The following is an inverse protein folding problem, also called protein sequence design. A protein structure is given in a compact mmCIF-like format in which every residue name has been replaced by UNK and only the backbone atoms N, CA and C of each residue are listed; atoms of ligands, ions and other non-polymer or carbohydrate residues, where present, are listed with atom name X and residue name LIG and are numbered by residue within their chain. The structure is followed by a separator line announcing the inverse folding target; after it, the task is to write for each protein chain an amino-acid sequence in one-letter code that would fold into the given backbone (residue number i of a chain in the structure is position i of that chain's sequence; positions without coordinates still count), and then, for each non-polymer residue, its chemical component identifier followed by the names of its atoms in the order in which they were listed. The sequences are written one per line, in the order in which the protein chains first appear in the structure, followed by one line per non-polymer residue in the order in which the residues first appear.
data_IF_189764102290
#
_entry.id   IF_189764102290
#
_cell.length_a   1.000
_cell.length_b   1.000
_cell.length_c   1.000
_cell.angle_alpha   90.00
_cell.angle_beta   90.00
_cell.angle_gamma   90.00
#
_symmetry.space_group_name_H-M   'P 1'
#
loop_
_entity.id
_entity.type
_entity.pdbx_description
1 polymer ?
#
# COMPACT_ATOMS: atom_id res chain seq x y z
N UNK A 1 -38.96 -8.85 2.97
CA UNK A 1 -38.15 -9.53 2.53
C UNK A 1 -37.25 -8.89 1.25
N UNK A 2 -37.57 -8.95 0.49
CA UNK A 2 -36.66 -8.14 -0.99
C UNK A 2 -35.85 -6.45 -0.41
N UNK A 3 -36.80 -5.79 0.43
CA UNK A 3 -36.40 -4.32 1.15
C UNK A 3 -35.02 -4.63 2.41
N UNK A 4 -35.60 -5.65 2.75
CA UNK A 4 -34.46 -5.90 3.97
C UNK A 4 -33.15 -6.49 3.34
N UNK A 5 -33.37 -6.99 2.31
CA UNK A 5 -32.82 -7.84 1.51
C UNK A 5 -31.29 -6.20 0.89
N UNK A 6 -32.05 -5.62 0.57
CA UNK A 6 -31.56 -4.91 -0.20
C UNK A 6 -30.67 -3.90 0.56
N UNK A 7 -31.10 -3.82 1.69
CA UNK A 7 -30.33 -3.01 3.01
C UNK A 7 -28.90 -3.85 3.64
N UNK A 8 -29.46 -5.22 3.83
CA UNK A 8 -28.03 -5.93 4.05
C UNK A 8 -26.93 -5.87 2.91
N UNK A 9 -27.37 -6.12 1.43
CA UNK A 9 -26.10 -5.80 0.75
C UNK A 9 -25.25 -4.63 0.89
N UNK A 10 -24.15 -4.84 0.97
CA UNK A 10 -23.06 -3.68 0.56
C UNK A 10 -23.26 -2.89 -1.17
N UNK A 11 -22.91 -2.02 -0.94
CA UNK A 11 -22.66 -1.13 -2.18
C UNK A 11 -21.61 -0.57 -2.42
N UNK A 12 -20.78 -0.32 -3.53
CA UNK A 12 -19.36 -0.16 -3.85
C UNK A 12 -20.13 1.16 -5.47
N UNK A 13 -19.16 1.69 -5.42
CA UNK A 13 -19.20 3.03 -6.43
C UNK A 13 -17.47 3.23 -6.63
N UNK A 14 -17.47 3.41 -7.91
CA UNK A 14 -16.44 3.56 -8.36
C UNK A 14 -16.40 5.12 -8.56
N UNK A 15 -15.43 5.99 -7.90
CA UNK A 15 -15.20 7.25 -8.32
C UNK A 15 -14.36 7.97 -9.02
N UNK A 16 -14.58 8.78 -10.10
CA UNK A 16 -13.87 9.66 -10.70
C UNK A 16 -13.31 10.91 -10.02
N UNK A 17 -11.95 10.64 -9.39
CA UNK A 17 -11.34 11.23 -8.53
C UNK A 17 -11.18 12.90 -8.86
N UNK A 18 -10.44 13.05 -10.15
CA UNK A 18 -10.13 14.02 -10.95
C UNK A 18 -10.89 14.25 -12.04
N UNK A 19 -10.41 15.56 -12.99
CA UNK A 19 -11.13 16.28 -14.27
C UNK A 19 -10.68 15.59 -15.05
N UNK A 20 -9.44 14.44 -15.55
CA UNK A 20 -8.86 14.50 -16.81
C UNK A 20 -10.10 13.11 -16.82
N UNK A 21 -9.88 11.85 -15.50
CA UNK A 21 -10.38 10.50 -15.56
C UNK A 21 -11.78 11.11 -16.04
N UNK A 22 -12.38 11.94 -15.28
CA UNK A 22 -14.08 12.24 -16.05
C UNK A 22 -14.30 12.56 -17.18
N UNK A 23 -13.28 13.38 -17.62
CA UNK A 23 -13.39 13.75 -19.35
C UNK A 23 -12.96 12.43 -20.08
N UNK A 24 -12.09 11.57 -19.50
CA UNK A 24 -11.96 10.15 -20.43
C UNK A 24 -13.73 9.68 -20.34
N UNK A 25 -14.11 9.40 -19.50
CA UNK A 25 -15.42 9.17 -19.53
C UNK A 25 -16.60 9.82 -20.55
N UNK A 26 -16.41 11.06 -20.67
CA UNK A 26 -17.60 11.59 -21.27
C UNK A 26 -17.52 11.25 -22.95
N UNK A 27 -16.45 10.29 -23.12
CA UNK A 27 -16.50 9.71 -24.66
C UNK A 27 -18.01 8.90 -24.44
N UNK A 28 -18.17 8.12 -23.71
CA UNK A 28 -19.39 6.95 -23.26
C UNK A 28 -20.92 7.71 -23.55
N UNK A 29 -21.61 7.48 -23.82
CA UNK A 29 -22.49 7.92 -24.62
C UNK A 29 -23.55 7.84 -22.95
N UNK A 30 -23.17 6.65 -22.41
CA UNK A 30 -24.17 6.32 -21.26
C UNK A 30 -23.31 6.71 -19.98
N UNK A 31 -22.29 7.80 -20.22
CA UNK A 31 -22.32 8.38 -18.98
C UNK A 31 -22.64 9.93 -19.01
N UNK A 32 -23.97 10.72 -18.34
CA UNK A 32 -24.74 11.16 -18.53
C UNK A 32 -23.88 13.09 -17.35
N UNK A 33 -22.81 12.94 -17.38
CA UNK A 33 -22.38 14.15 -16.56
C UNK A 33 -21.69 14.98 -17.55
N UNK A 34 -21.71 15.79 -17.16
CA UNK A 34 -20.99 17.25 -17.52
C UNK A 34 -19.81 18.08 -17.52
N UNK A 35 -20.20 17.81 -16.15
CA UNK A 35 -19.52 18.82 -14.83
C UNK A 35 -19.27 18.10 -13.66
N UNK A 36 -17.87 17.96 -13.59
CA UNK A 36 -17.59 17.00 -12.54
C UNK A 36 -17.38 17.58 -10.80
N UNK A 37 -17.40 18.60 -10.84
CA UNK A 37 -18.22 18.87 -9.63
C UNK A 37 -19.21 18.57 -9.24
N UNK A 38 -20.11 18.81 -10.11
CA UNK A 38 -21.87 18.26 -10.15
C UNK A 38 -21.58 16.44 -9.56
N UNK A 39 -20.91 16.25 -10.39
CA UNK A 39 -20.71 14.74 -10.31
C UNK A 39 -20.05 14.00 -8.83
N UNK A 40 -18.98 15.11 -8.60
CA UNK A 40 -18.89 14.58 -7.21
C UNK A 40 -19.44 15.17 -6.22
N UNK A 41 -20.37 16.00 -6.15
CA UNK A 41 -21.15 16.51 -5.05
C UNK A 41 -22.77 15.26 -5.28
N UNK A 42 -22.92 14.73 -6.38
CA UNK A 42 -23.93 13.53 -6.89
C UNK A 42 -23.98 12.62 -5.99
N UNK A 43 -22.26 12.18 -6.03
CA UNK A 43 -21.74 10.80 -5.61
C UNK A 43 -21.72 11.35 -3.74
N UNK A 44 -21.47 12.37 -3.51
CA UNK A 44 -21.43 12.84 -2.07
C UNK A 44 -22.93 12.41 -1.49
N UNK A 45 -23.52 12.80 -2.36
CA UNK A 45 -24.93 12.41 -1.64
C UNK A 45 -25.42 11.02 -1.87
N UNK A 46 -25.28 10.57 -2.59
CA UNK A 46 -25.79 9.07 -3.17
C UNK A 46 -24.82 8.68 -1.62
N UNK A 47 -23.66 8.63 -1.08
CA UNK A 47 -22.84 7.97 -0.29
C UNK A 47 -23.33 8.46 1.05
N UNK A 48 -23.84 9.88 1.78
CA UNK A 48 -24.92 10.19 2.56
C UNK A 48 -26.35 9.76 2.73
N UNK A 49 -26.70 9.58 1.29
CA UNK A 49 -28.20 8.45 1.06
C UNK A 49 -28.08 6.99 1.74
N UNK A 50 -26.82 6.15 0.87
CA UNK A 50 -26.51 5.21 1.85
C UNK A 50 -26.24 4.87 3.11
N UNK A 51 -25.34 5.55 3.67
CA UNK A 51 -25.20 5.83 5.32
C UNK A 51 -26.29 6.15 6.13
N UNK A 52 -27.26 7.13 5.80
CA UNK A 52 -28.24 7.78 6.40
C UNK A 52 -29.42 6.09 6.44
N UNK A 53 -29.32 5.23 5.50
CA UNK A 53 -29.82 4.02 4.94
C UNK A 53 -28.95 2.99 6.24
N UNK A 54 -28.47 3.06 6.83
CA UNK A 54 -27.41 2.04 7.84
C UNK A 54 -26.93 1.00 6.60
N UNK A 55 -26.56 1.51 5.20
CA UNK A 55 -25.90 0.62 4.53
C UNK A 55 -24.46 0.73 4.70
N UNK A 56 -23.74 -0.90 4.36
CA UNK A 56 -22.27 -0.20 3.99
C UNK A 56 -22.10 0.00 2.93
N UNK A 57 -21.10 1.27 2.67
CA UNK A 57 -20.91 1.57 1.37
C UNK A 57 -19.11 1.48 1.20
N UNK A 58 -18.99 1.10 0.21
CA UNK A 58 -17.22 1.24 0.03
C UNK A 58 -16.68 2.06 -1.47
N UNK A 59 -15.88 2.99 -1.68
CA UNK A 59 -15.68 3.17 -2.56
C UNK A 59 -14.15 3.05 -3.28
N UNK A 60 -14.50 2.93 -4.58
CA UNK A 60 -13.12 2.63 -5.49
C UNK A 60 -12.44 3.51 -6.47
N UNK A 61 -11.64 3.96 -6.22
CA UNK A 61 -10.27 4.50 -7.40
C UNK A 61 -11.15 3.77 -8.86
N UNK A 62 -11.64 4.83 -9.86
CA UNK A 62 -12.18 4.09 -10.74
C UNK A 62 -11.16 4.79 -12.02
N UNK A 63 -10.07 4.34 -12.78
CA UNK A 63 -9.50 4.48 -13.64
C UNK A 63 -10.22 4.00 -15.34
N UNK A 64 -10.20 5.10 -16.24
CA UNK A 64 -10.68 4.76 -17.57
C UNK A 64 -10.15 4.62 -18.13
N UNK A 65 -8.45 3.93 -18.33
CA UNK A 65 -7.56 3.45 -18.79
C UNK A 65 -7.93 2.23 -18.49
N UNK A 66 -8.12 1.50 -17.36
CA UNK A 66 -8.33 0.49 -17.09
C UNK A 66 -9.03 -0.06 -17.12
N UNK A 67 -10.62 0.41 -16.96
CA UNK A 67 -11.61 0.63 -17.99
C UNK A 67 -11.57 0.08 -19.18
N UNK A 68 -11.36 0.75 -19.97
CA UNK A 68 -11.33 0.11 -21.26
C UNK A 68 -10.08 -0.77 -21.81
N UNK A 69 -9.13 -1.14 -20.77
CA UNK A 69 -8.47 -2.39 -20.85
C UNK A 69 -9.24 -3.63 -20.44
N UNK A 70 -10.05 -3.39 -19.78
CA UNK A 70 -11.18 -4.30 -18.98
C UNK A 70 -11.98 -4.77 -19.89
N UNK A 71 -12.92 -3.56 -20.55
CA UNK A 71 -13.69 -4.06 -21.04
C UNK A 71 -13.02 -5.01 -22.55
N UNK A 72 -11.94 -4.61 -22.86
CA UNK A 72 -11.07 -5.09 -24.64
C UNK A 72 -11.08 -6.80 -24.09
N UNK A 73 -10.47 -6.87 -23.02
CA UNK A 73 -10.02 -8.35 -22.12
C UNK A 73 -11.29 -9.17 -22.35
N UNK A 74 -12.01 -8.58 -21.82
CA UNK A 74 -13.51 -9.36 -20.97
C UNK A 74 -14.58 -8.89 -22.49
N UNK A 75 -13.99 -8.61 -23.55
CA UNK A 75 -15.03 -8.71 -24.82
C UNK A 75 -16.61 -8.17 -24.45
N UNK A 76 -16.32 -6.76 -23.71
CA UNK A 76 -17.56 -6.74 -22.73
C UNK A 76 -17.69 -5.07 -23.94
N UNK A 77 -19.10 -4.68 -23.75
CA UNK A 77 -19.46 -3.18 -24.61
C UNK A 77 -18.85 -1.87 -23.34
N UNK A 78 -18.23 -1.09 -23.84
CA UNK A 78 -17.64 -0.48 -22.58
C UNK A 78 -18.58 0.97 -22.64
N UNK A 79 -19.00 0.97 -23.73
CA UNK A 79 -20.49 1.84 -22.94
C UNK A 79 -22.10 1.30 -22.58
N UNK A 80 -22.20 0.60 -22.00
CA UNK A 80 -23.01 0.28 -20.91
C UNK A 80 -22.64 0.20 -19.46
N UNK A 81 -24.01 0.26 -18.89
CA UNK A 81 -23.87 0.83 -17.24
C UNK A 81 -23.64 -0.38 -16.50
N UNK A 82 -24.04 -1.50 -16.92
CA UNK A 82 -23.94 -2.80 -16.60
C UNK A 82 -22.13 -2.71 -16.44
N UNK A 83 -21.31 -2.61 -17.44
CA UNK A 83 -19.84 -2.49 -17.58
C UNK A 83 -19.18 -2.15 -16.61
N UNK A 84 -19.17 -0.53 -17.01
CA UNK A 84 -18.57 0.07 -14.99
C UNK A 84 -19.01 -0.27 -14.14
N UNK A 85 -20.63 -0.69 -13.56
CA UNK A 85 -20.89 -2.01 -12.18
C UNK A 85 -19.85 -3.09 -12.23
N UNK A 86 -19.50 -3.81 -13.74
CA UNK A 86 -18.71 -4.77 -13.25
C UNK A 86 -17.03 -4.16 -13.14
N UNK A 87 -16.57 -3.21 -13.63
CA UNK A 87 -15.68 -2.99 -13.40
C UNK A 87 -15.29 -2.30 -11.60
N UNK A 88 -16.21 -1.94 -11.26
CA UNK A 88 -16.40 -1.54 -10.00
C UNK A 88 -16.21 -2.51 -9.02
N UNK A 89 -17.06 -3.64 -9.24
CA UNK A 89 -17.12 -5.07 -8.65
C UNK A 89 -15.47 -5.98 -8.60
N UNK A 90 -14.71 -5.51 -9.69
CA UNK A 90 -13.03 -6.21 -10.17
C UNK A 90 -12.74 -5.40 -9.48
N UNK A 91 -12.36 -4.22 -8.73
CA UNK A 91 -11.97 -3.33 -8.69
C UNK A 91 -12.02 -3.48 -6.92
N UNK A 92 -13.03 -3.83 -6.48
CA UNK A 92 -13.67 -4.62 -5.09
C UNK A 92 -13.18 -5.51 -4.88
N UNK A 93 -12.81 -6.45 -5.73
CA UNK A 93 -12.27 -7.85 -5.70
C UNK A 93 -11.26 -8.01 -5.24
N UNK A 94 -10.43 -7.35 -6.09
CA UNK A 94 -8.88 -7.12 -5.47
C UNK A 94 -8.92 -6.07 -4.08
N UNK A 95 -9.43 -5.68 -3.61
CA UNK A 95 -9.71 -5.23 -2.23
C UNK A 95 -9.11 -3.62 -2.12
N UNK A 96 -8.41 -2.92 -3.79
CA UNK A 96 -8.89 -1.66 -3.46
C UNK A 96 -9.78 -0.48 -3.09
N UNK A 97 -10.25 -1.06 -1.68
CA UNK A 97 -11.65 -0.19 -1.53
C UNK A 97 -11.47 0.70 -0.23
N UNK A 98 -12.02 2.04 -0.18
CA UNK A 98 -12.17 2.33 1.30
C UNK A 98 -13.44 2.60 1.73
N UNK A 99 -13.97 1.93 3.11
CA UNK A 99 -15.40 2.42 3.49
C UNK A 99 -15.38 3.35 3.75
N UNK A 100 -16.95 4.33 3.30
CA UNK A 100 -17.41 5.18 3.31
C UNK A 100 -17.50 5.70 4.92
N UNK A 101 -17.38 6.45 5.84
CA UNK A 101 -17.88 6.28 7.27
C UNK A 101 -18.46 7.82 7.50
N UNK A 102 -18.69 8.29 7.11
CA UNK A 102 -19.47 9.69 6.86
C UNK A 102 -18.09 10.83 6.11
N UNK A 103 -17.49 10.54 5.78
CA UNK A 103 -15.76 11.69 5.34
C UNK A 103 -16.71 12.39 4.92
N UNK A 104 -16.46 13.96 4.27
CA UNK A 104 -16.11 14.59 3.20
C UNK A 104 -15.57 14.04 1.94
N UNK A 105 -16.35 14.00 0.46
CA UNK A 105 -15.33 13.46 -0.76
C UNK A 105 -13.96 13.72 -0.62
N UNK A 106 -13.74 15.45 -0.83
CA UNK A 106 -12.60 15.91 -0.34
C UNK A 106 -11.36 15.15 0.38
N UNK A 107 -11.88 14.76 1.46
CA UNK A 107 -10.74 13.78 2.59
C UNK A 107 -10.94 12.58 2.03
N UNK A 108 -11.81 11.86 1.03
CA UNK A 108 -12.16 10.11 0.34
C UNK A 108 -11.32 9.99 -0.72
N UNK A 109 -10.82 11.28 -1.20
CA UNK A 109 -10.08 11.05 -2.50
C UNK A 109 -8.30 10.78 -2.09
N UNK A 110 -7.87 11.44 -0.95
CA UNK A 110 -6.18 11.20 -0.79
C UNK A 110 -6.00 9.59 -0.36
N UNK A 111 -7.18 8.91 0.42
CA UNK A 111 -7.37 7.96 0.78
C UNK A 111 -7.36 6.56 -0.21
N UNK A 112 -8.23 7.09 -1.05
CA UNK A 112 -8.55 6.38 -1.98
C UNK A 112 -7.56 6.25 -3.06
N UNK A 113 -6.76 7.16 -3.37
CA UNK A 113 -5.54 7.36 -4.18
C UNK A 113 -4.24 6.46 -3.05
N UNK A 114 -4.32 6.71 -1.99
CA UNK A 114 -3.26 5.85 -1.48
C UNK A 114 -3.61 4.49 -1.53
N UNK A 115 -5.45 3.98 -1.19
CA UNK A 115 -5.15 2.59 -1.26
C UNK A 115 -5.12 2.41 -2.57
N UNK A 116 -5.07 2.99 -3.77
CA UNK A 116 -5.26 2.28 -4.69
C UNK A 116 -3.70 2.55 -5.20
N UNK A 117 -2.75 3.14 -4.85
CA UNK A 117 -0.90 2.45 -5.31
C UNK A 117 -1.04 1.58 -4.64
N UNK A 118 -1.23 1.43 -3.26
CA UNK A 118 -0.78 0.34 -2.49
C UNK A 118 -0.93 -0.84 -2.94
N UNK A 119 -2.35 -1.23 -3.39
CA UNK A 119 -2.75 -2.10 -4.36
C UNK A 119 -2.22 -2.11 -5.15
N UNK A 120 -1.75 -1.88 -5.71
CA UNK A 120 -0.76 -1.91 -7.39
C UNK A 120 0.58 -2.32 -7.37
N UNK A 121 1.40 -1.47 -5.73
CA UNK A 121 2.16 -1.92 -5.61
C UNK A 121 2.30 -3.32 -4.98
N UNK A 122 1.38 -3.97 -4.12
CA UNK A 122 1.36 -5.17 -3.92
C UNK A 122 0.91 -6.19 -5.24
N UNK A 123 0.57 -6.05 -5.70
CA UNK A 123 -0.07 -6.57 -6.90
C UNK A 123 0.90 -6.70 -8.23
N UNK A 124 2.17 -5.68 -8.55
CA UNK A 124 3.57 -5.87 -9.40
C UNK A 124 4.18 -6.56 -8.21
N UNK A 125 4.61 -6.55 -7.02
CA UNK A 125 5.65 -7.31 -5.90
C UNK A 125 5.13 -8.45 -6.26
N UNK A 126 4.56 -8.61 -5.95
CA UNK A 126 3.61 -10.30 -6.06
C UNK A 126 3.79 -10.62 -7.44
N UNK A 127 3.35 -10.10 -8.56
CA UNK A 127 3.85 -10.50 -9.69
C UNK A 127 5.70 -10.75 -10.41
N UNK A 128 6.33 -9.68 -9.45
CA UNK A 128 7.57 -9.54 -9.68
C UNK A 128 8.54 -10.92 -9.43
N UNK A 129 7.87 -11.29 -7.71
CA UNK A 129 8.62 -12.55 -7.07
C UNK A 129 8.20 -14.06 -7.72
N UNK A 130 6.91 -14.25 -8.37
CA UNK A 130 6.13 -14.71 -8.93
C UNK A 130 6.90 -15.36 -10.49
N UNK A 131 7.70 -14.31 -11.20
CA UNK A 131 8.32 -14.11 -12.35
C UNK A 131 9.80 -14.81 -12.34
N UNK A 132 10.56 -14.94 -10.67
CA UNK A 132 11.68 -14.84 -10.96
C UNK A 132 12.09 -16.66 -10.67
N UNK A 133 11.26 -17.91 -10.67
CA UNK A 133 11.46 -18.98 -11.04
C UNK A 133 12.41 -19.53 -9.57
N UNK A 134 13.06 -20.68 -10.11
CA UNK A 134 13.44 -21.39 -9.25
C UNK A 134 15.23 -21.04 -9.50
N UNK A 135 16.07 -21.03 -8.28
CA UNK A 135 17.38 -21.10 -8.14
C UNK A 135 17.96 -22.02 -9.31
N UNK A 136 19.01 -21.90 -9.58
CA UNK A 136 19.68 -22.81 -10.45
C UNK A 136 20.79 -23.83 -9.96
N UNK A 137 21.47 -22.95 -8.53
CA UNK A 137 22.06 -23.21 -8.06
C UNK A 137 21.43 -24.83 -7.21
N UNK A 138 20.43 -24.25 -6.26
CA UNK A 138 19.32 -25.18 -5.38
C UNK A 138 18.29 -25.11 -5.40
N UNK A 139 17.63 -24.85 -6.67
CA UNK A 139 16.40 -26.10 -7.35
C UNK A 139 15.23 -25.04 -6.06
N UNK A 140 15.75 -23.96 -5.24
CA UNK A 140 14.44 -23.33 -4.55
C UNK A 140 13.40 -22.41 -5.21
N UNK A 141 12.71 -22.07 -5.31
CA UNK A 141 11.55 -20.95 -5.38
C UNK A 141 12.52 -19.52 -4.90
N UNK A 142 12.66 -18.75 -5.90
CA UNK A 142 13.30 -17.77 -5.27
C UNK A 142 12.27 -16.66 -4.66
N UNK A 143 11.68 -16.22 -5.07
CA UNK A 143 10.40 -15.81 -4.52
C UNK A 143 10.10 -15.98 -3.25
N UNK A 144 9.80 -17.56 -2.87
CA UNK A 144 9.33 -18.30 -1.80
C UNK A 144 10.15 -18.09 -0.93
N UNK A 145 11.69 -18.35 -0.77
CA UNK A 145 12.75 -17.97 0.03
C UNK A 145 13.28 -16.56 0.15
N UNK A 146 12.78 -15.51 -0.51
CA UNK A 146 12.95 -14.10 -0.31
C UNK A 146 11.59 -13.76 0.91
N UNK A 147 10.21 -13.72 0.62
CA UNK A 147 9.46 -13.81 1.04
C UNK A 147 9.88 -14.37 3.11
N UNK A 148 9.87 -15.40 2.67
CA UNK A 148 10.28 -16.30 4.02
C UNK A 148 11.27 -15.62 4.68
N UNK A 149 12.39 -15.09 4.33
CA UNK A 149 13.23 -14.35 4.81
C UNK A 149 12.83 -12.87 4.96
N UNK A 150 12.15 -12.25 4.53
CA UNK A 150 11.53 -10.73 4.98
C UNK A 150 10.86 -10.95 5.83
N UNK A 151 9.93 -11.75 6.00
CA UNK A 151 9.34 -12.28 7.01
C UNK A 151 9.79 -12.26 8.45
N UNK A 152 10.76 -13.02 8.63
CA UNK A 152 11.60 -13.19 9.87
C UNK A 152 12.41 -11.84 10.13
N UNK A 153 13.28 -11.05 9.07
CA UNK A 153 13.61 -9.95 9.07
C UNK A 153 12.15 -9.03 10.01
N UNK A 154 11.18 -8.53 9.83
CA UNK A 154 10.41 -7.89 10.06
C UNK A 154 9.98 -8.61 11.23
N UNK A 155 9.60 -9.55 11.56
CA UNK A 155 9.66 -10.39 13.32
C UNK A 155 10.54 -9.52 14.03
N UNK A 156 12.23 -9.76 13.84
CA UNK A 156 12.68 -9.72 14.34
C UNK A 156 13.33 -8.03 14.84
N UNK A 157 12.71 -7.22 14.25
CA UNK A 157 12.80 -6.10 13.80
C UNK A 157 11.81 -5.60 15.06
N UNK A 158 10.90 -5.83 14.75
CA UNK A 158 9.81 -5.27 15.77
C UNK A 158 10.04 -6.38 16.74
N UNK A 159 10.70 -7.11 17.23
CA UNK A 159 10.69 -7.83 18.66
C UNK A 159 12.05 -7.01 19.10
N UNK A 160 13.22 -6.42 18.58
CA UNK A 160 14.23 -5.99 19.20
C UNK A 160 14.20 -4.25 19.07
N UNK A 161 12.84 -3.82 18.72
CA UNK A 161 12.67 -2.59 18.66
C UNK A 161 11.89 -2.67 20.18
N UNK A 162 11.37 -3.74 21.01
CA UNK A 162 10.59 -3.42 21.91
C UNK A 162 8.76 -3.00 21.62
N UNK A 163 8.61 -2.65 22.88
CA UNK A 163 6.74 -1.76 23.36
C UNK A 163 7.39 -0.52 22.79
N UNK A 164 5.95 -0.15 21.78
CA UNK A 164 5.01 0.79 21.39
C UNK A 164 4.69 0.91 20.08
N UNK A 165 4.40 2.16 19.27
CA UNK A 165 3.35 1.94 18.09
C UNK A 165 4.81 2.45 17.11
N UNK A 166 4.98 1.13 15.72
CA UNK A 166 5.64 1.49 14.91
C UNK A 166 5.34 1.56 14.13
N UNK A 167 6.12 2.71 12.98
CA UNK A 167 6.19 2.78 11.70
C UNK A 167 6.90 2.68 11.09
N UNK A 168 7.10 1.34 10.19
CA UNK A 168 7.80 1.29 9.24
C UNK A 168 7.71 1.62 7.76
N UNK A 169 8.56 2.02 7.10
CA UNK A 169 8.89 2.01 5.96
C UNK A 169 9.85 1.00 4.90
N UNK A 170 9.34 0.33 4.08
CA UNK A 170 10.27 0.02 3.04
C UNK A 170 10.16 0.20 1.79
N UNK A 171 11.16 0.89 1.37
CA UNK A 171 11.78 1.00 0.10
C UNK A 171 12.28 0.12 -1.12
N UNK A 172 12.29 0.00 -2.28
CA UNK A 172 12.74 -1.29 -2.75
C UNK A 172 12.33 -1.50 -4.36
N UNK A 173 13.60 -0.81 -5.03
CA UNK A 173 13.59 -0.74 -6.52
C UNK A 173 13.44 -1.67 -7.28
N UNK A 174 12.25 -1.96 -8.06
CA UNK A 174 12.19 -2.71 -8.96
C UNK A 174 11.98 -2.09 -10.72
N UNK A 175 11.92 -3.40 -11.58
CA UNK A 175 12.36 -2.64 -13.06
C UNK A 175 11.44 -1.49 -13.47
N UNK A 176 12.38 -0.32 -13.61
CA UNK A 176 10.99 1.14 -14.35
C UNK A 176 10.35 1.71 -12.95
N UNK A 177 10.42 0.55 -11.88
CA UNK A 177 9.35 1.64 -10.62
C UNK A 177 10.45 1.50 -9.16
N UNK A 178 9.97 2.44 -8.37
CA UNK A 178 9.79 2.16 -6.83
C UNK A 178 8.81 1.85 -5.86
N UNK A 179 9.08 0.79 -5.54
CA UNK A 179 8.24 0.39 -4.46
C UNK A 179 8.34 0.56 -3.27
N UNK A 180 7.14 0.98 -2.84
CA UNK A 180 6.92 1.97 -1.03
C UNK A 180 6.15 1.15 -0.72
N UNK A 181 6.28 0.15 0.25
CA UNK A 181 5.60 0.06 1.29
C UNK A 181 5.68 0.87 2.91
N UNK A 182 4.05 0.88 3.39
CA UNK A 182 4.17 1.50 5.03
C UNK A 182 3.39 0.43 5.28
N UNK A 183 3.88 0.04 6.89
CA UNK A 183 3.73 -0.87 7.96
C UNK A 183 3.60 -0.01 9.14
N UNK A 184 2.01 -0.27 9.47
CA UNK A 184 1.60 0.43 11.23
C UNK A 184 1.67 -0.84 12.14
N UNK A 185 2.07 -0.89 13.13
CA UNK A 185 2.15 -1.59 14.19
C UNK A 185 1.89 -1.56 15.59
N UNK A 186 1.17 -1.77 16.46
CA UNK A 186 0.78 -1.32 18.14
C UNK A 186 1.51 -2.77 18.66
N UNK A 187 2.40 -2.94 19.58
CA UNK A 187 3.16 -3.44 20.54
C UNK A 187 3.13 -3.48 21.92
N UNK A 188 2.05 -4.00 22.54
CA UNK A 188 2.14 -4.08 24.12
C UNK A 188 3.13 -4.48 24.68
N UNK A 189 3.51 -3.83 25.97
CA UNK A 189 4.24 -4.64 26.94
C UNK A 189 4.15 -5.77 27.38
N UNK A 190 4.91 -7.07 26.92
CA UNK A 190 4.88 -8.54 27.25
C UNK A 190 4.28 -9.21 25.85
N UNK A 191 3.38 -8.49 24.92
CA UNK A 191 2.80 -9.30 24.01
C UNK A 191 3.14 -9.16 22.38
N UNK A 192 2.36 -10.04 21.77
CA UNK A 192 3.03 -10.32 20.47
C UNK A 192 2.82 -8.58 19.86
N UNK A 193 3.46 -8.55 18.42
CA UNK A 193 3.02 -7.25 18.16
C UNK A 193 1.50 -7.52 17.14
N UNK A 194 0.60 -6.47 17.33
CA UNK A 194 -0.80 -6.65 16.58
C UNK A 194 -0.42 -6.02 15.40
N UNK A 195 0.30 -6.65 14.28
CA UNK A 195 0.08 -6.71 13.09
C UNK A 195 -1.93 -6.75 12.02
N UNK A 196 -1.92 -5.56 11.15
CA UNK A 196 -2.80 -5.51 10.57
C UNK A 196 -2.43 -6.61 9.61
N UNK A 197 -2.91 -7.73 9.38
CA UNK A 197 -2.86 -8.85 8.20
C UNK A 197 -2.30 -8.28 6.99
N UNK A 198 -3.07 -7.09 6.02
CA UNK A 198 -2.89 -6.91 5.19
C UNK A 198 -1.69 -5.91 5.13
N UNK A 199 -1.51 -5.13 5.60
CA UNK A 199 -0.11 -3.88 5.52
C UNK A 199 1.30 -4.70 6.02
N UNK A 200 0.87 -5.61 6.96
CA UNK A 200 1.80 -6.77 6.77
C UNK A 200 2.15 -7.54 6.01
N UNK A 201 1.60 -8.39 4.74
CA UNK A 201 1.63 -8.54 3.86
C UNK A 201 2.42 -7.98 2.84
N UNK A 202 1.35 -6.90 2.64
CA UNK A 202 2.25 -5.78 1.84
C UNK A 202 3.58 -5.35 2.42
N UNK A 203 4.03 -5.03 3.00
CA UNK A 203 5.20 -5.00 3.50
C UNK A 203 6.26 -5.87 3.43
N UNK A 204 6.03 -7.36 3.72
CA UNK A 204 6.97 -8.09 3.48
C UNK A 204 7.11 -8.44 2.14
N UNK A 205 5.70 -8.44 1.07
CA UNK A 205 6.23 -8.29 -0.24
C UNK A 205 7.12 -7.65 -1.05
N UNK A 206 6.75 -6.53 -0.38
CA UNK A 206 8.21 -5.36 -1.08
C UNK A 206 9.36 -5.29 -0.52
N UNK A 207 9.47 -6.02 1.12
CA UNK A 207 11.16 -6.19 1.25
C UNK A 207 11.64 -7.87 0.42
N UNK A 208 10.72 -8.42 0.08
CA UNK A 208 11.02 -9.98 -0.17
C UNK A 208 11.53 -9.29 -1.75
N UNK A 209 10.88 -8.73 -2.60
CA UNK A 209 11.30 -8.08 -3.93
C UNK A 209 12.88 -7.67 -3.92
N UNK A 210 12.95 -6.57 -3.07
CA UNK A 210 14.44 -6.06 -2.48
C UNK A 210 15.56 -6.71 -2.60
N UNK A 211 14.88 -7.79 -1.44
CA UNK A 211 15.70 -9.09 -0.99
C UNK A 211 16.12 -9.93 -2.30
N UNK A 212 15.04 -10.36 -3.01
CA UNK A 212 15.25 -11.58 -4.52
C UNK A 212 15.92 -10.68 -5.57
N UNK A 213 15.82 -9.02 -5.75
CA UNK A 213 16.15 -8.57 -6.74
C UNK A 213 17.94 -7.99 -6.35
N UNK A 214 17.84 -8.31 -5.00
CA UNK A 214 19.23 -7.65 -4.92
C UNK A 214 19.57 -6.01 -5.52
N UNK A 215 18.49 -5.71 -5.44
CA UNK A 215 18.88 -4.37 -5.18
C UNK A 215 19.20 -3.54 -4.60
N UNK A 216 20.00 -1.85 -4.48
CA UNK A 216 19.88 -1.32 -3.07
C UNK A 216 18.32 -0.67 -2.81
N UNK A 217 18.13 -0.85 -1.66
CA UNK A 217 16.64 -0.58 -1.17
C UNK A 217 17.02 0.18 0.00
N UNK A 218 15.92 0.48 1.03
CA UNK A 218 16.16 0.77 2.46
C UNK A 218 14.98 0.39 3.41
N UNK A 219 15.14 0.05 4.63
CA UNK A 219 14.17 0.18 5.57
C UNK A 219 14.51 0.99 6.59
N UNK A 220 13.03 1.78 7.05
CA UNK A 220 12.82 2.53 8.06
C UNK A 220 12.20 2.06 9.39
N UNK A 221 12.80 2.27 10.60
CA UNK A 221 11.16 2.41 11.95
C UNK A 221 11.59 3.67 12.76
N UNK A 222 10.42 3.81 13.07
CA UNK A 222 10.07 5.23 13.45
C UNK A 222 9.27 4.15 15.07
N UNK A 223 8.96 4.32 16.30
CA UNK A 223 8.55 3.75 17.28
C UNK A 223 8.23 5.43 17.89
N UNK A 224 7.21 5.34 18.35
CA UNK A 224 6.37 6.59 19.06
C UNK A 224 6.00 5.41 20.62
N UNK A 225 6.37 6.15 21.53
CA UNK A 225 5.85 6.10 23.13
C UNK A 225 5.41 7.21 23.26
N UNK A 226 4.31 7.36 24.00
CA UNK A 226 3.53 8.31 24.78
C UNK A 226 4.26 9.07 25.81
N UNK A 227 4.82 10.24 25.88
CA UNK A 227 5.33 10.73 26.86
C UNK A 227 7.08 11.16 26.55
N UNK A 228 7.66 9.95 25.54
CA UNK A 228 9.02 9.68 25.09
C UNK A 228 9.10 9.99 23.64
N UNK A 229 10.36 10.76 23.39
CA UNK A 229 10.91 11.24 22.10
C UNK A 229 10.39 9.83 21.63
N UNK A 230 10.12 10.27 19.91
CA UNK A 230 10.50 9.32 18.57
C UNK A 230 11.43 8.62 18.37
N UNK A 231 12.00 7.58 18.11
CA UNK A 231 13.61 6.91 17.76
C UNK A 231 13.37 6.26 16.28
N UNK A 232 13.69 6.75 15.72
CA UNK A 232 13.83 6.05 14.16
C UNK A 232 15.23 5.60 13.73
N UNK A 233 15.23 4.55 13.55
CA UNK A 233 16.23 3.59 12.95
C UNK A 233 16.42 3.05 11.47
N UNK A 234 17.28 3.10 11.14
CA UNK A 234 17.54 2.45 9.34
C UNK A 234 18.34 1.47 9.23
N UNK A 235 18.24 0.98 7.54
CA UNK A 235 18.50 -0.41 7.41
C UNK A 235 18.58 -0.13 5.86
N UNK A 236 19.79 -0.40 5.20
CA UNK A 236 20.03 -0.16 3.77
C UNK A 236 20.09 -1.86 3.50
N UNK A 237 19.44 -1.97 2.19
CA UNK A 237 19.53 -3.32 1.72
C UNK A 237 20.64 -3.27 0.57
N UNK A 238 21.67 -4.18 0.81
CA UNK A 238 22.56 -4.69 0.25
C UNK A 238 23.40 -6.39 0.29
N UNK A 239 22.87 -6.92 -1.35
CA UNK A 239 22.96 -7.54 -1.77
C UNK A 239 22.05 -9.01 -0.90
N UNK A 240 20.85 -8.37 -0.94
CA UNK A 240 19.92 -9.20 0.16
C UNK A 240 20.06 -9.02 1.53
N UNK A 241 20.75 -8.33 2.17
CA UNK A 241 21.10 -8.50 3.55
C UNK A 241 20.66 -6.55 4.21
N UNK A 242 19.98 -7.05 5.09
CA UNK A 242 19.75 -5.39 5.63
C UNK A 242 20.84 -5.13 6.34
N UNK A 243 21.61 -4.21 6.07
CA UNK A 243 22.98 -3.43 6.83
C UNK A 243 22.37 -2.72 7.95
N UNK A 244 22.49 -2.19 8.98
CA UNK A 244 22.23 -1.07 9.83
C UNK A 244 22.98 -0.01 9.80
N UNK A 245 22.21 1.16 9.36
CA UNK A 245 22.40 2.71 9.19
C UNK A 245 23.32 3.00 10.36
N UNK A 246 24.09 3.97 10.47
CA UNK A 246 24.63 4.68 11.69
C UNK A 246 23.83 5.86 12.05
N UNK A 247 23.69 6.69 13.35
CA UNK A 247 22.81 7.11 13.62
C UNK A 247 23.16 8.89 12.67
N UNK A 248 24.40 8.61 12.05
CA UNK A 248 24.63 9.98 10.89
C UNK A 248 23.51 9.70 9.83
N UNK A 249 23.92 8.26 9.24
CA UNK A 249 23.13 8.14 8.05
C UNK A 249 21.48 8.00 7.80
N UNK A 250 20.74 7.69 9.38
CA UNK A 250 20.11 7.87 9.67
C UNK A 250 19.55 9.44 9.52
N UNK A 251 19.89 10.46 10.53
CA UNK A 251 19.96 11.85 10.29
C UNK A 251 19.59 12.20 8.80
N UNK A 252 20.69 11.94 8.37
CA UNK A 252 20.92 12.36 7.03
C UNK A 252 19.95 12.11 5.93
N UNK A 253 19.21 10.43 6.29
CA UNK A 253 18.18 10.49 5.34
C UNK A 253 16.76 11.08 5.40
N UNK A 254 16.59 11.05 6.73
CA UNK A 254 15.78 11.72 7.46
C UNK A 254 15.37 13.44 7.23
N UNK A 255 16.77 14.14 6.86
CA UNK A 255 16.61 15.56 6.87
C UNK A 255 17.05 15.50 5.19
N UNK A 256 16.46 14.91 4.67
CA UNK A 256 16.31 14.94 3.13
C UNK A 256 15.33 14.61 2.04
N UNK A 257 15.12 15.24 1.39
CA UNK A 257 13.71 15.74 0.73
C UNK A 257 13.52 14.25 -0.30
N UNK A 258 12.59 13.10 -0.16
CA UNK A 258 12.58 12.22 -0.87
C UNK A 258 12.40 12.79 -1.73
N UNK A 259 11.39 14.11 -2.59
CA UNK A 259 11.20 14.26 -3.94
C UNK A 259 12.62 14.53 -4.58
N UNK A 260 13.26 16.00 -3.88
CA UNK A 260 13.73 16.76 -4.72
C UNK A 260 15.02 16.46 -4.20
N UNK A 261 15.60 16.12 -3.26
CA UNK A 261 16.77 15.12 -2.40
C UNK A 261 17.50 17.01 -1.73
N UNK A 262 16.53 17.92 -1.42
CA UNK A 262 16.87 19.23 -0.67
C UNK A 262 17.06 18.69 0.72
N UNK A 263 18.26 19.78 1.58
CA UNK A 263 17.75 19.25 2.87
C UNK A 263 16.68 20.19 3.83
N UNK A 264 16.09 19.17 4.23
CA UNK A 264 15.24 19.31 5.44
C UNK A 264 15.69 19.92 6.81
N UNK A 265 15.20 20.32 7.41
CA UNK A 265 14.94 20.51 8.61
C UNK A 265 14.60 19.56 9.79
N UNK A 266 15.61 19.35 10.68
CA UNK A 266 15.41 18.03 11.18
C UNK A 266 13.67 18.28 12.39
N UNK A 267 13.15 16.75 12.22
CA UNK A 267 11.64 16.97 13.58
C UNK A 267 12.63 17.24 14.61
N UNK A 268 11.98 18.11 15.30
CA UNK A 268 11.94 18.08 16.72
C UNK A 268 11.01 17.36 17.70
N UNK A 269 11.72 17.01 18.45
CA UNK A 269 10.94 15.27 19.57
C UNK A 269 11.89 14.33 18.86
N UNK A 270 12.96 13.84 17.62
CA UNK A 270 13.19 12.70 17.59
C UNK A 270 14.59 12.32 17.84
N UNK A 271 14.69 11.22 18.48
CA UNK A 271 16.05 10.75 18.21
C UNK A 271 16.37 9.83 17.50
N UNK A 272 17.84 10.37 16.60
CA UNK A 272 18.21 9.66 15.27
C UNK A 272 19.23 8.42 16.14
N UNK A 273 18.76 7.06 16.09
CA UNK A 273 19.73 6.09 16.19
C UNK A 273 20.48 5.18 15.39
N UNK A 274 21.49 4.48 15.82
CA UNK A 274 21.78 3.69 14.55
C UNK A 274 20.55 2.64 14.52
N UNK A 275 20.58 1.90 13.33
CA UNK A 275 20.17 0.38 13.16
C UNK A 275 20.30 -0.42 14.53
N UNK A 276 19.87 -1.50 14.91
CA UNK A 276 20.04 -2.54 15.36
C UNK A 276 20.94 -3.64 14.33
N UNK A 277 21.62 -4.28 14.98
CA UNK A 277 21.66 -5.66 13.86
C UNK A 277 20.51 -6.46 13.91
N UNK A 278 20.26 -7.34 12.57
CA UNK A 278 19.01 -8.13 12.70
C UNK A 278 19.58 -9.44 12.79
N UNK A 279 20.47 -10.09 13.20
CA UNK A 279 21.66 -10.86 12.81
C UNK A 279 21.72 -11.45 11.28
N UNK A 280 22.28 -11.91 11.09
CA UNK A 280 22.61 -12.87 9.44
C UNK A 280 21.03 -13.43 9.61
N UNK A 281 20.63 -13.94 8.82
CA UNK A 281 19.92 -14.82 8.25
C UNK A 281 21.33 -15.73 7.30
N UNK A 282 22.10 -16.37 8.03
CA UNK A 282 23.13 -16.45 7.26
C UNK A 282 22.66 -16.91 5.62
N UNK A 283 22.77 -16.30 4.44
CA UNK A 283 22.74 -16.71 3.46
C UNK A 283 23.10 -17.82 3.63
N UNK A 284 21.96 -19.61 3.25
CA UNK A 284 22.85 -20.67 2.94
C UNK A 284 23.86 -20.42 1.61
N UNK A 285 25.00 -20.66 2.23
CA UNK A 285 26.19 -20.22 1.10
C UNK A 285 26.03 -21.23 -0.11
N UNK A 286 25.09 -20.46 -0.99
CA UNK A 286 25.08 -21.19 -2.42
C UNK A 286 26.60 -21.41 -3.26
N UNK A 287 27.33 -22.30 -3.15
CA UNK A 287 28.19 -22.62 -4.09
C UNK A 287 27.78 -23.50 -5.39
#
# INVERSE_FOLDING_TARGET
MRRTLRREAPSTIGLLADERDFAAMRRYRTFAFDDHTVYLQQVEGLLKSLAAQGRHATVALFDPEEYAEFCAESGIAADAPASRSRFTAEIAASGATVAYTGQRIDDLIPLLVDRAVRQATWEYATMTLAGLGECADCGQDIGRAAFDRASHLLLRMLETAGPGTHHLVCSAPAAGEHLLSVLHVERDTGGPARLESAEGVEFVTVLAVGIALEKPGGVVLRTSNPGARDRVHGWRLDRACLVPLTAGEVFSAYCTDADTGEPVAPEPHVDYCAGFDLGADKPEEHH
#
